data_IF_439673792977
#
_entry.id   IF_439673792977
#
_cell.length_a   1.000
_cell.length_b   1.000
_cell.length_c   1.000
_cell.angle_alpha   90.00
_cell.angle_beta   90.00
_cell.angle_gamma   90.00
#
_symmetry.space_group_name_H-M   'P 1'
#
loop_
_entity.id
_entity.type
_entity.pdbx_description
1 polymer ?
#
# COMPACT_ATOMS: atom_id res chain seq x y z
N UNK A 1 27.18 -34.16 9.58
CA UNK A 1 27.86 -33.88 10.38
C UNK A 1 27.44 -32.37 10.98
N UNK A 2 27.03 -31.91 12.34
CA UNK A 2 26.50 -31.12 13.17
C UNK A 2 27.49 -30.07 12.62
N UNK A 3 27.14 -28.96 12.23
CA UNK A 3 27.74 -27.66 11.96
C UNK A 3 27.33 -26.87 13.45
N UNK A 4 28.82 -26.72 13.91
CA UNK A 4 29.35 -26.05 15.15
C UNK A 4 29.42 -24.15 14.83
N UNK A 5 28.64 -23.36 15.49
CA UNK A 5 29.29 -22.09 15.32
C UNK A 5 30.02 -21.25 16.16
N UNK A 6 31.05 -20.54 15.74
CA UNK A 6 32.27 -19.91 16.62
C UNK A 6 32.48 -18.36 16.41
N UNK A 7 32.24 -17.79 17.53
CA UNK A 7 32.59 -16.68 17.58
C UNK A 7 34.07 -16.52 17.26
N UNK A 8 34.92 -16.34 16.25
CA UNK A 8 36.35 -15.89 16.23
C UNK A 8 37.03 -14.59 15.55
N UNK A 9 38.15 -14.45 16.42
CA UNK A 9 38.95 -13.23 16.04
C UNK A 9 39.88 -13.58 14.87
N UNK A 10 39.60 -12.70 13.99
CA UNK A 10 40.76 -12.80 12.80
C UNK A 10 42.41 -12.32 13.60
N UNK A 11 43.54 -12.18 12.84
CA UNK A 11 44.82 -11.88 12.59
C UNK A 11 44.55 -10.23 13.16
N UNK A 12 43.56 -9.68 12.27
CA UNK A 12 43.33 -8.26 11.87
C UNK A 12 42.25 -7.47 13.47
N UNK A 13 41.92 -8.37 14.63
CA UNK A 13 41.68 -7.83 15.45
C UNK A 13 39.63 -8.00 15.15
N UNK A 14 39.48 -8.38 13.61
CA UNK A 14 37.90 -8.43 13.72
C UNK A 14 37.14 -9.57 14.28
N UNK A 15 36.31 -9.05 14.89
CA UNK A 15 35.00 -10.50 15.51
C UNK A 15 34.26 -10.92 14.59
N UNK A 16 34.42 -12.41 13.79
CA UNK A 16 33.51 -12.43 12.98
C UNK A 16 32.65 -14.20 13.63
N UNK A 17 31.41 -14.66 12.82
CA UNK A 17 31.14 -15.75 13.50
C UNK A 17 31.10 -16.82 12.15
N UNK A 18 31.66 -17.68 12.66
CA UNK A 18 32.14 -18.83 11.25
C UNK A 18 31.26 -20.35 11.68
N UNK A 19 30.56 -20.64 10.79
CA UNK A 19 30.21 -22.32 11.43
C UNK A 19 31.11 -23.21 10.38
N UNK A 20 31.63 -24.13 11.25
CA UNK A 20 32.90 -25.64 11.03
C UNK A 20 31.72 -26.46 11.00
N UNK A 21 32.02 -27.74 9.98
CA UNK A 21 31.48 -29.06 10.11
C UNK A 21 32.16 -30.03 10.50
N UNK A 22 32.21 -30.02 11.45
CA UNK A 22 32.94 -30.74 12.53
C UNK A 22 32.42 -32.07 13.64
N UNK A 23 32.76 -33.18 13.56
CA UNK A 23 32.06 -34.54 14.39
C UNK A 23 32.29 -33.92 16.09
N UNK A 24 33.21 -33.11 16.28
CA UNK A 24 33.07 -32.68 17.97
C UNK A 24 33.87 -31.17 18.22
N UNK A 25 33.50 -31.08 19.25
CA UNK A 25 34.01 -29.64 19.29
C UNK A 25 35.59 -29.33 19.39
N UNK A 26 36.29 -30.43 19.51
CA UNK A 26 37.67 -30.14 19.90
C UNK A 26 38.33 -29.87 18.33
N UNK A 27 37.73 -31.09 17.97
CA UNK A 27 37.77 -30.79 16.05
C UNK A 27 37.62 -29.67 15.18
N UNK A 28 36.34 -28.98 15.61
CA UNK A 28 36.04 -27.59 15.03
C UNK A 28 36.97 -26.76 15.53
N UNK A 29 37.57 -27.12 16.77
CA UNK A 29 38.49 -25.59 17.73
C UNK A 29 39.69 -26.10 17.06
N UNK A 30 40.06 -27.65 16.38
CA UNK A 30 41.69 -27.29 16.17
C UNK A 30 41.81 -27.00 14.76
N UNK A 31 40.77 -27.35 13.76
CA UNK A 31 40.33 -26.89 11.99
C UNK A 31 40.63 -25.29 12.25
N UNK A 32 40.11 -24.45 13.38
CA UNK A 32 39.86 -22.84 13.13
C UNK A 32 41.21 -22.33 13.95
N UNK A 33 42.23 -22.78 14.76
CA UNK A 33 43.16 -22.28 14.99
C UNK A 33 44.14 -22.75 13.71
N UNK A 34 44.04 -24.04 13.19
CA UNK A 34 44.91 -24.25 11.79
C UNK A 34 44.68 -22.83 10.51
N UNK A 35 43.61 -22.29 10.75
CA UNK A 35 43.28 -21.21 9.73
C UNK A 35 43.98 -20.07 10.67
N UNK A 36 44.36 -19.73 11.61
CA UNK A 36 44.51 -18.82 12.39
C UNK A 36 43.46 -17.99 12.85
N UNK A 37 42.86 -18.82 13.24
CA UNK A 37 41.91 -17.88 13.84
C UNK A 37 41.87 -18.30 15.45
N UNK A 38 41.82 -17.11 16.13
CA UNK A 38 41.41 -17.53 17.62
C UNK A 38 40.00 -17.54 18.05
N UNK A 39 39.48 -19.04 18.61
CA UNK A 39 38.16 -19.11 19.25
C UNK A 39 37.62 -18.29 20.44
N UNK A 40 36.87 -17.04 20.68
CA UNK A 40 36.57 -16.15 21.69
C UNK A 40 35.18 -16.91 22.03
N UNK A 41 34.62 -17.70 21.45
CA UNK A 41 33.12 -18.14 22.23
C UNK A 41 32.66 -19.54 21.26
N UNK A 42 32.25 -20.59 21.89
CA UNK A 42 31.09 -21.46 21.20
C UNK A 42 29.66 -21.03 21.32
N UNK A 43 29.37 -20.68 20.25
CA UNK A 43 28.32 -20.47 19.87
C UNK A 43 26.48 -21.82 19.63
N UNK A 44 26.87 -22.59 19.99
CA UNK A 44 26.54 -23.66 20.04
C UNK A 44 26.43 -24.85 18.32
N UNK A 45 25.60 -26.00 18.86
CA UNK A 45 25.46 -26.43 17.68
C UNK A 45 24.10 -25.71 16.66
N UNK A 46 23.98 -25.68 15.56
CA UNK A 46 23.28 -25.14 14.22
C UNK A 46 22.26 -26.23 14.48
N UNK A 47 21.44 -25.76 15.42
CA UNK A 47 20.03 -26.80 15.69
C UNK A 47 20.16 -26.36 13.86
N UNK A 48 19.65 -26.82 12.74
CA UNK A 48 18.84 -27.28 11.51
C UNK A 48 18.23 -25.70 11.63
N UNK A 49 17.97 -24.98 10.95
CA UNK A 49 17.17 -23.89 10.78
C UNK A 49 15.69 -24.57 10.10
N UNK A 50 14.89 -25.22 11.14
CA UNK A 50 13.40 -25.02 10.90
C UNK A 50 13.18 -23.63 10.14
N UNK A 51 12.76 -23.53 8.85
CA UNK A 51 12.50 -22.23 8.51
C UNK A 51 11.57 -21.45 9.61
N UNK A 52 11.84 -20.50 10.56
CA UNK A 52 11.15 -19.54 10.48
C UNK A 52 11.03 -18.80 9.35
N UNK A 53 10.21 -18.89 8.75
CA UNK A 53 9.53 -17.67 7.72
C UNK A 53 9.15 -16.56 8.35
N UNK A 54 10.16 -15.70 8.95
CA UNK A 54 10.42 -14.47 9.05
C UNK A 54 9.75 -14.07 7.72
N UNK A 55 8.64 -13.90 7.53
CA UNK A 55 8.28 -12.72 6.56
C UNK A 55 8.80 -11.63 6.79
N UNK A 56 10.13 -11.14 6.82
CA UNK A 56 11.17 -10.39 6.54
C UNK A 56 10.55 -9.84 5.03
N UNK A 57 9.33 -8.78 5.07
CA UNK A 57 9.54 -7.68 3.89
C UNK A 57 10.37 -7.07 4.10
N UNK A 58 11.71 -7.25 3.07
CA UNK A 58 12.74 -6.65 2.99
C UNK A 58 12.34 -4.76 3.39
N UNK A 59 12.36 -4.02 4.16
CA UNK A 59 12.07 -2.48 4.30
C UNK A 59 12.30 -2.03 3.02
N UNK A 60 11.53 -1.47 2.51
CA UNK A 60 11.30 -0.44 1.93
C UNK A 60 12.14 0.17 2.06
N UNK A 61 13.01 0.83 0.70
CA UNK A 61 13.66 2.03 0.92
C UNK A 61 12.35 3.35 0.94
N UNK A 62 12.63 3.97 2.06
CA UNK A 62 11.39 5.17 2.59
C UNK A 62 11.80 6.95 1.95
N UNK A 63 11.42 6.68 0.58
CA UNK A 63 11.76 7.72 -0.11
C UNK A 63 11.62 9.54 0.40
N UNK A 64 10.74 9.21 1.35
CA UNK A 64 9.88 10.67 2.29
C UNK A 64 11.26 11.03 3.44
N UNK A 65 11.32 9.76 3.75
CA UNK A 65 12.59 9.89 4.95
C UNK A 65 14.17 10.26 4.59
N UNK A 66 14.14 9.99 3.31
CA UNK A 66 15.55 10.09 2.92
C UNK A 66 15.53 11.61 2.26
N UNK A 67 13.79 12.23 1.62
CA UNK A 67 13.85 13.51 0.98
C UNK A 67 13.78 14.39 2.19
N UNK A 68 13.02 13.82 3.60
CA UNK A 68 12.76 14.76 4.72
C UNK A 68 14.37 15.30 5.20
N UNK A 69 15.81 14.27 5.02
CA UNK A 69 16.66 14.68 5.73
C UNK A 69 17.62 14.99 4.37
N UNK A 70 17.51 14.90 3.42
CA UNK A 70 18.17 15.46 2.02
C UNK A 70 17.36 17.37 1.81
N UNK A 71 16.86 17.15 2.03
CA UNK A 71 15.94 19.13 1.90
C UNK A 71 16.56 19.98 2.44
N UNK A 72 16.59 19.85 4.03
CA UNK A 72 17.01 20.29 5.23
C UNK A 72 18.80 20.63 4.85
N UNK A 73 19.77 20.28 4.32
CA UNK A 73 20.73 19.42 4.12
C UNK A 73 21.17 20.91 2.82
N UNK A 74 20.73 21.08 1.67
CA UNK A 74 20.40 21.88 0.47
C UNK A 74 20.07 22.91 0.79
N UNK A 75 18.98 23.12 1.61
CA UNK A 75 18.22 24.47 1.73
C UNK A 75 19.79 25.02 3.20
N UNK A 76 20.49 24.47 3.38
CA UNK A 76 21.38 24.73 4.19
C UNK A 76 22.51 25.25 2.84
N UNK A 77 22.34 25.35 1.98
CA UNK A 77 23.32 25.04 1.08
C UNK A 77 24.59 24.44 0.99
N UNK A 78 24.50 23.16 1.28
CA UNK A 78 25.15 21.88 1.32
C UNK A 78 25.60 21.51 -0.33
N UNK A 79 26.37 21.34 -0.39
CA UNK A 79 26.10 20.68 -1.99
C UNK A 79 25.94 18.92 -1.75
N UNK A 80 25.12 18.78 -2.77
CA UNK A 80 24.18 17.50 -3.13
C UNK A 80 25.38 16.20 -3.12
N UNK A 81 26.17 16.52 -3.14
CA UNK A 81 26.92 15.01 -2.64
C UNK A 81 27.44 14.91 -1.22
N UNK A 82 27.72 16.09 -0.72
CA UNK A 82 28.25 16.39 0.51
C UNK A 82 26.79 15.84 1.18
N UNK A 83 25.59 15.83 1.31
CA UNK A 83 24.03 15.72 1.52
C UNK A 83 23.92 14.44 1.69
N UNK A 84 24.50 13.55 0.40
CA UNK A 84 24.82 12.16 0.19
C UNK A 84 25.30 11.46 1.56
N UNK A 85 26.48 11.86 1.16
CA UNK A 85 27.50 11.78 1.99
C UNK A 85 27.08 11.60 3.66
N UNK A 86 26.41 12.57 4.31
CA UNK A 86 25.63 12.64 5.67
C UNK A 86 24.40 11.64 5.80
N UNK A 87 24.00 11.67 5.30
CA UNK A 87 23.04 10.19 4.77
C UNK A 87 23.70 8.90 4.85
N UNK A 88 24.66 8.84 3.88
CA UNK A 88 25.01 7.37 3.82
C UNK A 88 25.59 6.95 5.29
N UNK A 89 25.86 7.92 6.15
CA UNK A 89 26.58 7.97 7.60
C UNK A 89 25.41 7.41 8.66
N UNK A 90 24.36 8.49 8.42
CA UNK A 90 22.96 8.29 9.33
C UNK A 90 22.23 6.96 8.56
N UNK A 91 22.18 6.26 7.63
CA UNK A 91 21.09 6.06 7.17
C UNK A 91 21.23 4.33 7.29
N UNK A 92 20.07 3.57 7.57
CA UNK A 92 19.59 2.06 7.96
C UNK A 92 20.64 1.57 6.14
N UNK A 93 20.78 0.26 6.48
CA UNK A 93 21.47 -0.28 5.69
C UNK A 93 20.80 -0.19 3.95
N UNK A 94 19.57 -0.35 3.95
CA UNK A 94 18.92 -0.63 2.61
C UNK A 94 19.21 0.88 1.78
N UNK A 95 18.70 2.44 2.77
CA UNK A 95 18.92 3.58 2.27
C UNK A 95 20.34 3.58 2.13
N UNK A 96 21.40 3.30 3.28
CA UNK A 96 22.80 3.41 3.15
C UNK A 96 22.83 3.03 1.33
N UNK A 97 22.25 1.70 0.89
CA UNK A 97 22.91 0.50 -0.69
C UNK A 97 22.09 1.86 -1.54
N UNK A 98 21.28 2.67 -1.55
CA UNK A 98 20.72 3.61 -2.37
C UNK A 98 21.08 4.72 -2.77
N UNK A 99 21.65 5.39 -1.44
CA UNK A 99 22.78 6.11 -1.33
C UNK A 99 23.82 6.58 -1.91
N UNK A 100 24.44 4.72 -1.47
CA UNK A 100 25.82 4.78 -2.57
C UNK A 100 26.14 4.46 -4.40
N UNK A 101 24.27 4.12 -4.51
CA UNK A 101 24.58 4.13 -5.64
C UNK A 101 24.46 5.73 -6.29
N UNK A 102 23.80 6.18 -6.10
CA UNK A 102 23.49 7.63 -6.10
C UNK A 102 24.50 8.42 -5.94
N UNK A 103 25.92 7.98 -4.82
CA UNK A 103 27.17 9.30 -4.85
C UNK A 103 27.80 8.51 -6.65
N UNK A 104 28.00 7.52 -6.39
CA UNK A 104 29.06 6.38 -6.93
C UNK A 104 28.44 7.09 -8.55
N UNK A 105 26.69 6.85 -9.09
CA UNK A 105 26.53 7.65 -10.24
C UNK A 105 26.90 8.97 -10.42
N UNK A 106 26.91 9.96 -9.43
CA UNK A 106 27.06 11.56 -9.92
C UNK A 106 28.83 11.15 -9.66
N UNK A 107 29.38 10.62 -9.16
CA UNK A 107 31.20 10.56 -8.87
C UNK A 107 30.66 10.21 -10.73
N UNK A 108 30.48 9.15 -11.03
CA UNK A 108 30.59 8.87 -12.50
C UNK A 108 30.06 9.66 -13.40
N UNK A 109 29.69 11.18 -13.16
CA UNK A 109 29.17 12.55 -14.03
C UNK A 109 27.46 12.20 -14.77
N UNK A 110 27.01 11.28 -14.11
CA UNK A 110 25.57 11.19 -14.46
C UNK A 110 24.74 12.59 -13.54
N UNK A 111 23.81 12.71 -14.08
CA UNK A 111 22.62 13.82 -13.13
C UNK A 111 21.81 13.09 -12.44
N UNK A 112 21.57 13.53 -11.37
CA UNK A 112 20.84 13.04 -10.06
C UNK A 112 19.18 12.95 -10.68
N UNK A 113 18.69 13.50 -11.62
CA UNK A 113 17.73 13.32 -12.23
C UNK A 113 17.66 11.68 -12.42
N UNK A 114 19.14 11.95 -13.48
CA UNK A 114 19.05 10.62 -14.19
C UNK A 114 19.11 9.35 -13.46
N UNK A 115 19.58 9.13 -11.96
CA UNK A 115 19.94 8.59 -11.46
C UNK A 115 18.64 7.95 -10.64
N UNK A 116 17.71 9.12 -10.35
CA UNK A 116 16.68 9.02 -10.15
C UNK A 116 15.60 7.66 -10.41
N UNK A 117 15.43 7.99 -11.90
CA UNK A 117 14.87 7.56 -12.84
C UNK A 117 15.09 5.84 -13.24
N UNK A 118 16.78 5.77 -13.04
CA UNK A 118 17.30 4.66 -13.14
C UNK A 118 16.91 3.53 -11.55
N UNK A 119 15.70 4.23 -10.48
CA UNK A 119 15.34 3.34 -9.55
C UNK A 119 14.11 3.35 -9.64
N UNK A 120 13.54 3.73 -10.65
CA UNK A 120 11.86 3.46 -10.29
C UNK A 120 10.90 2.59 -9.46
N UNK A 121 11.84 1.88 -8.22
CA UNK A 121 11.54 1.04 -7.56
C UNK A 121 11.45 2.04 -5.91
N UNK A 122 12.45 2.92 -6.06
CA UNK A 122 12.68 3.62 -4.72
C UNK A 122 11.61 5.42 -5.16
N UNK A 123 12.30 5.41 -6.43
CA UNK A 123 11.85 6.95 -6.96
C UNK A 123 10.84 6.91 -7.13
N UNK A 124 9.76 7.41 -7.25
CA UNK A 124 8.27 7.68 -8.26
C UNK A 124 8.40 8.57 -9.25
N UNK A 125 7.88 8.74 -10.20
CA UNK A 125 7.77 9.35 -11.81
C UNK A 125 8.44 10.69 -11.33
N UNK A 126 7.48 11.34 -10.50
CA UNK A 126 7.00 13.14 -10.19
C UNK A 126 8.48 13.13 -9.28
N UNK A 127 9.29 12.23 -8.88
CA UNK A 127 10.34 13.13 -7.48
C UNK A 127 11.56 12.75 -8.96
N UNK A 128 11.60 11.68 -9.89
CA UNK A 128 12.70 11.98 -10.58
C UNK A 128 12.41 13.49 -11.86
N UNK A 129 10.83 13.49 -11.91
CA UNK A 129 11.10 14.69 -12.86
C UNK A 129 10.84 16.21 -12.57
N UNK A 130 10.88 16.46 -11.14
CA UNK A 130 10.94 18.10 -10.29
C UNK A 130 12.42 17.82 -10.19
N UNK A 131 13.16 16.66 -9.75
CA UNK A 131 14.22 16.50 -9.61
C UNK A 131 15.33 17.36 -10.79
N UNK A 132 14.83 16.62 -11.90
CA UNK A 132 15.36 17.01 -13.34
C UNK A 132 14.90 18.70 -13.55
N UNK A 133 14.13 19.30 -13.18
CA UNK A 133 13.67 20.23 -13.39
C UNK A 133 14.37 21.84 -12.56
N UNK A 134 14.90 21.31 -11.24
CA UNK A 134 15.45 21.32 -9.93
C UNK A 134 16.71 21.59 -10.77
N UNK A 135 17.93 20.94 -10.64
CA UNK A 135 19.10 20.58 -11.79
C UNK A 135 18.87 21.36 -12.99
N UNK A 136 17.92 21.69 -13.63
CA UNK A 136 18.19 22.54 -15.05
C UNK A 136 18.06 24.03 -14.36
N UNK A 137 17.47 24.32 -13.95
CA UNK A 137 17.32 25.80 -13.52
C UNK A 137 18.11 25.95 -11.63
N UNK A 138 18.73 25.20 -11.36
CA UNK A 138 20.01 25.45 -10.42
C UNK A 138 18.92 25.47 -8.77
N UNK A 139 17.68 25.20 -8.80
CA UNK A 139 16.61 25.43 -7.64
C UNK A 139 16.53 24.24 -6.91
N UNK A 140 17.46 23.36 -7.08
CA UNK A 140 17.01 21.66 -6.24
C UNK A 140 16.74 22.30 -4.96
N UNK A 141 16.78 22.86 -4.03
CA UNK A 141 16.59 23.28 -2.37
C UNK A 141 15.35 23.46 -2.70
N UNK A 142 14.82 23.96 -3.50
CA UNK A 142 13.30 24.55 -3.53
C UNK A 142 12.41 23.41 -3.68
N UNK A 143 12.99 22.88 -4.84
CA UNK A 143 12.19 21.75 -5.73
C UNK A 143 12.36 20.33 -4.34
N UNK A 144 13.39 20.43 -4.26
CA UNK A 144 13.18 19.21 -2.62
C UNK A 144 12.51 19.52 -1.73
N UNK A 145 12.40 20.96 -1.14
CA UNK A 145 11.44 21.16 0.00
C UNK A 145 10.24 20.65 -0.21
N UNK A 146 9.42 21.33 -1.37
CA UNK A 146 8.36 20.73 -2.30
C UNK A 146 7.84 19.22 -1.91
N UNK A 147 9.06 18.56 -3.05
CA UNK A 147 9.13 16.79 -2.82
C UNK A 147 9.00 16.56 -1.54
N UNK A 148 9.54 16.97 -0.25
CA UNK A 148 8.95 17.02 1.18
C UNK A 148 7.81 16.99 1.68
N UNK A 149 7.28 18.16 1.39
CA UNK A 149 5.68 18.61 1.24
C UNK A 149 4.75 17.27 0.34
N UNK A 150 4.86 17.61 -0.41
CA UNK A 150 4.39 16.02 -1.00
C UNK A 150 4.10 15.07 -0.64
N UNK A 151 5.22 14.62 -0.24
CA UNK A 151 5.75 12.99 0.30
C UNK A 151 5.44 12.47 1.55
N UNK A 152 5.17 14.31 2.40
CA UNK A 152 4.27 14.23 3.95
C UNK A 152 3.18 14.14 3.87
N UNK A 153 1.73 14.68 2.97
CA UNK A 153 0.57 14.90 2.83
C UNK A 153 0.48 13.65 2.10
N UNK A 154 1.25 13.01 1.12
CA UNK A 154 0.57 11.22 0.87
C UNK A 154 0.71 10.50 2.02
N UNK A 155 2.09 10.53 3.10
CA UNK A 155 2.21 9.66 4.10
C UNK A 155 1.06 9.97 5.27
N UNK A 156 0.92 11.61 5.48
CA UNK A 156 -0.75 11.64 6.21
C UNK A 156 -1.87 11.08 5.59
N UNK A 157 -2.07 11.43 4.24
CA UNK A 157 -3.28 10.93 3.93
C UNK A 157 -3.39 8.77 3.59
N UNK A 158 -2.23 8.34 4.15
CA UNK A 158 -2.09 7.07 4.11
C UNK A 158 -2.64 6.04 5.44
N UNK A 159 -1.32 7.16 6.10
CA UNK A 159 -1.78 7.21 7.67
C UNK A 159 -2.91 7.39 7.89
N UNK A 160 -3.93 8.46 7.47
CA UNK A 160 -5.21 8.53 7.66
C UNK A 160 -5.97 7.18 7.70
N UNK A 161 -5.87 6.82 6.09
CA UNK A 161 -6.97 6.09 5.76
C UNK A 161 -6.77 4.54 6.31
N UNK A 162 -5.33 4.09 6.96
CA UNK A 162 -4.90 3.02 7.96
C UNK A 162 -5.79 3.33 9.05
N UNK A 163 -5.30 4.00 9.70
CA UNK A 163 -6.08 4.40 11.22
C UNK A 163 -7.33 4.34 11.20
N UNK A 164 -8.04 5.08 10.13
CA UNK A 164 -9.72 5.23 9.93
C UNK A 164 -10.50 3.72 9.58
N UNK A 165 -9.33 2.81 9.31
CA UNK A 165 -10.03 1.83 9.54
C UNK A 165 -9.98 0.92 10.05
N UNK A 166 -8.77 0.89 11.12
CA UNK A 166 -8.42 0.27 12.22
C UNK A 166 -10.16 -0.24 13.09
N UNK A 167 -10.86 0.60 13.49
CA UNK A 167 -12.30 0.45 14.02
C UNK A 167 -13.02 -0.16 12.95
N UNK A 168 -13.88 -0.05 11.81
CA UNK A 168 -14.24 -1.17 11.59
C UNK A 168 -13.23 -2.48 11.19
N UNK A 169 -12.41 -2.67 11.24
CA UNK A 169 -11.83 -3.90 10.49
C UNK A 169 -11.90 -5.16 12.14
N UNK A 170 -11.98 -3.90 13.28
CA UNK A 170 -12.29 -4.90 14.62
C UNK A 170 -14.02 -5.56 14.67
N UNK A 171 -14.85 -4.37 14.20
CA UNK A 171 -15.90 -4.74 14.25
C UNK A 171 -16.65 -5.41 13.29
N UNK A 172 -15.87 -5.82 12.09
CA UNK A 172 -16.23 -7.03 11.07
C UNK A 172 -15.51 -8.27 11.62
N UNK A 173 -14.39 -8.33 12.26
CA UNK A 173 -13.85 -9.53 12.57
C UNK A 173 -14.62 -9.94 13.54
N UNK A 174 -15.18 -8.87 14.60
CA UNK A 174 -15.93 -9.15 16.10
C UNK A 174 -17.56 -9.59 15.65
N UNK A 175 -17.56 -9.24 14.30
CA UNK A 175 -19.13 -9.70 14.15
C UNK A 175 -18.77 -10.98 13.29
N UNK A 176 -17.97 -11.19 12.81
CA UNK A 176 -17.55 -12.46 11.51
C UNK A 176 -17.54 -13.16 12.75
N UNK A 177 -16.50 -13.39 13.96
CA UNK A 177 -16.82 -14.55 14.98
C UNK A 177 -17.77 -15.10 15.50
N UNK A 178 -18.35 -13.65 15.83
CA UNK A 178 -19.62 -14.28 16.44
C UNK A 178 -20.70 -14.81 15.50
N UNK A 179 -20.88 -14.53 14.15
CA UNK A 179 -21.48 -15.48 12.88
C UNK A 179 -21.37 -16.43 12.79
N UNK A 180 -19.81 -17.36 12.50
CA UNK A 180 -19.07 -18.06 12.81
C UNK A 180 -19.71 -19.69 14.34
N UNK A 181 -19.40 -18.35 15.05
CA UNK A 181 -19.12 -19.27 16.49
C UNK A 181 -21.31 -19.67 16.78
N UNK A 182 -22.11 -18.87 15.97
CA UNK A 182 -23.44 -19.25 15.85
C UNK A 182 -23.78 -19.94 15.53
N UNK A 183 -23.33 -20.28 13.47
CA UNK A 183 -23.64 -21.19 12.40
C UNK A 183 -22.70 -22.38 13.17
N UNK A 184 -21.67 -22.56 13.60
CA UNK A 184 -20.69 -23.67 14.36
C UNK A 184 -20.89 -24.42 15.31
N UNK A 185 -21.44 -23.83 16.17
CA UNK A 185 -21.57 -24.21 17.99
C UNK A 185 -23.50 -24.30 18.10
N UNK A 186 -23.91 -23.01 18.14
CA UNK A 186 -25.37 -22.96 18.70
C UNK A 186 -26.04 -23.22 17.95
N UNK A 187 -26.74 -23.32 16.64
CA UNK A 187 -27.10 -24.17 15.16
C UNK A 187 -27.00 -25.44 15.57
N UNK A 188 -25.82 -26.21 15.30
CA UNK A 188 -25.50 -27.53 15.72
C UNK A 188 -26.45 -28.29 16.93
N UNK A 189 -26.00 -27.37 18.20
CA UNK A 189 -26.62 -27.66 19.46
C UNK A 189 -28.38 -28.03 19.57
N UNK A 190 -29.02 -26.93 19.12
CA UNK A 190 -30.49 -27.11 18.96
C UNK A 190 -30.85 -28.16 17.91
N UNK A 191 -30.01 -28.72 16.53
CA UNK A 191 -30.73 -29.34 16.50
C UNK A 191 -30.34 -31.06 16.64
N UNK A 192 -29.70 -30.87 17.16
CA UNK A 192 -29.38 -32.22 18.26
C UNK A 192 -30.76 -32.68 19.00
N UNK A 193 -30.76 -31.65 20.08
CA UNK A 193 -31.93 -31.30 20.65
C UNK A 193 -33.43 -32.50 19.92
N UNK A 194 -33.53 -31.74 18.46
CA UNK A 194 -34.42 -32.16 17.88
C UNK A 194 -34.30 -33.33 17.51
N UNK A 195 -33.19 -33.66 17.11
CA UNK A 195 -33.11 -35.79 16.87
C UNK A 195 -33.40 -36.62 18.06
N UNK A 196 -33.25 -35.66 19.00
CA UNK A 196 -32.97 -36.79 20.34
C UNK A 196 -35.03 -36.62 21.00
N UNK A 197 -35.33 -35.88 20.56
CA UNK A 197 -37.18 -35.53 21.20
C UNK A 197 -37.97 -36.20 19.20
N UNK A 198 -36.61 -37.09 18.50
CA UNK A 198 -37.34 -37.52 17.39
C UNK A 198 -38.55 -37.15 16.46
N UNK A 199 -38.14 -35.48 16.64
CA UNK A 199 -38.72 -34.58 15.06
C UNK A 199 -38.23 -34.00 14.36
N UNK A 200 -39.14 -33.61 13.35
CA UNK A 200 -38.95 -33.18 12.01
C UNK A 200 -38.40 -31.55 12.87
N UNK A 201 -37.27 -31.11 12.19
CA UNK A 201 -36.61 -29.96 12.51
C UNK A 201 -37.47 -28.86 11.00
N UNK A 202 -37.91 -27.90 11.68
CA UNK A 202 -38.26 -26.60 11.25
C UNK A 202 -37.49 -26.01 9.80
N UNK A 203 -38.36 -25.94 8.96
CA UNK A 203 -37.56 -25.56 7.58
C UNK A 203 -36.34 -24.62 7.58
N UNK A 204 -36.49 -23.25 8.48
CA UNK A 204 -35.18 -22.64 8.81
C UNK A 204 -34.59 -22.99 9.34
N UNK A 205 -34.50 -23.90 10.59
CA UNK A 205 -33.27 -24.44 11.02
C UNK A 205 -32.92 -25.59 10.85
N UNK A 206 -33.42 -26.18 9.40
CA UNK A 206 -32.68 -27.22 8.35
C UNK A 206 -32.16 -26.16 7.67
N UNK A 207 -32.61 -25.26 6.85
CA UNK A 207 -31.60 -24.33 6.24
C UNK A 207 -30.18 -23.82 7.09
N UNK A 208 -30.26 -23.16 7.82
CA UNK A 208 -29.07 -22.35 8.84
C UNK A 208 -28.02 -23.84 9.32
N UNK A 209 -29.02 -24.75 9.70
CA UNK A 209 -27.52 -26.20 9.37
C UNK A 209 -27.24 -27.13 8.27
N UNK A 210 -27.94 -26.62 7.41
CA UNK A 210 -27.08 -26.45 5.95
C UNK A 210 -26.39 -25.46 5.84
N UNK A 211 -26.16 -24.49 6.23
CA UNK A 211 -25.34 -22.93 5.94
C UNK A 211 -23.72 -23.41 7.08
N UNK A 212 -24.26 -23.60 8.23
CA UNK A 212 -23.47 -24.00 9.42
C UNK A 212 -22.58 -25.04 8.97
N UNK A 213 -23.19 -26.60 8.32
CA UNK A 213 -22.65 -27.51 7.81
C UNK A 213 -21.58 -27.22 6.60
N UNK A 214 -22.31 -26.47 5.63
CA UNK A 214 -21.34 -25.67 4.63
C UNK A 214 -20.56 -24.82 5.07
N UNK A 215 -20.50 -24.25 5.71
CA UNK A 215 -19.23 -23.55 6.71
C UNK A 215 -18.34 -24.39 7.04
N UNK A 216 -18.29 -25.36 7.99
CA UNK A 216 -17.55 -26.19 8.40
C UNK A 216 -16.78 -26.98 7.89
N UNK A 217 -17.54 -27.82 6.80
CA UNK A 217 -17.27 -28.70 5.47
C UNK A 217 -16.41 -27.67 4.40
N UNK A 218 -16.36 -26.24 4.16
CA UNK A 218 -15.46 -25.64 3.15
C UNK A 218 -14.44 -24.39 3.78
N UNK A 219 -14.19 -24.50 5.10
CA UNK A 219 -13.34 -24.01 6.02
C UNK A 219 -11.22 -23.62 5.19
N UNK A 220 -11.82 -24.96 4.46
CA UNK A 220 -10.20 -25.11 4.09
C UNK A 220 -10.39 -24.51 2.85
N UNK A 221 -11.24 -24.29 2.11
CA UNK A 221 -11.39 -23.05 1.31
C UNK A 221 -11.24 -21.90 1.23
N UNK A 222 -11.79 -20.94 2.58
CA UNK A 222 -11.23 -19.87 2.98
C UNK A 222 -9.55 -19.54 2.53
N UNK A 223 -9.04 -20.29 3.37
CA UNK A 223 -6.90 -19.66 3.26
C UNK A 223 -6.44 -19.93 1.51
N UNK A 224 -7.18 -20.90 0.85
CA UNK A 224 -7.17 -20.97 -0.40
C UNK A 224 -8.02 -19.98 -1.51
N UNK A 225 -8.77 -19.52 -1.14
CA UNK A 225 -9.54 -18.44 -1.64
C UNK A 225 -8.94 -16.93 -1.28
N UNK A 226 -8.46 -16.91 -0.31
CA UNK A 226 -7.70 -15.72 0.36
C UNK A 226 -6.42 -15.62 -0.59
N UNK A 227 -6.09 -17.02 -0.60
CA UNK A 227 -4.26 -16.92 -1.33
C UNK A 227 -4.69 -16.82 -2.74
N UNK A 228 -5.88 -17.60 -2.96
CA UNK A 228 -5.83 -16.69 -5.07
C UNK A 228 -6.05 -15.43 -4.97
N UNK A 229 -7.07 -14.69 -4.31
CA UNK A 229 -7.48 -13.55 -4.61
C UNK A 229 -5.74 -12.67 -4.36
N UNK A 230 -5.13 -13.12 -3.05
CA UNK A 230 -3.33 -12.44 -3.15
C UNK A 230 -2.90 -12.36 -4.75
N UNK A 231 -2.99 -13.84 -5.17
CA UNK A 231 -2.32 -14.06 -5.99
C UNK A 231 -3.01 -13.22 -7.27
N UNK A 232 -3.93 -13.45 -7.32
CA UNK A 232 -4.88 -12.49 -8.50
C UNK A 232 -5.03 -10.88 -8.42
N UNK A 233 -4.82 -10.51 -7.46
CA UNK A 233 -4.22 -9.24 -6.90
C UNK A 233 -2.73 -8.96 -7.04
N UNK A 234 -1.82 -9.59 -6.94
CA UNK A 234 -0.68 -9.81 -7.17
C UNK A 234 -0.53 -9.32 -8.51
N UNK A 235 -0.82 -10.65 -9.97
CA UNK A 235 -0.88 -10.74 -11.06
C UNK A 235 -1.70 -9.25 -11.69
N UNK A 236 -2.65 -9.14 -11.27
CA UNK A 236 -3.59 -7.72 -11.63
C UNK A 236 -2.82 -6.74 -11.37
N UNK A 237 -1.35 -6.29 -10.52
CA UNK A 237 -0.67 -5.37 -10.75
C UNK A 237 0.25 -5.13 -11.93
N UNK A 238 0.41 -6.44 -12.82
CA UNK A 238 1.15 -6.27 -13.86
C UNK A 238 -0.05 -5.70 -15.14
N UNK A 239 0.60 -4.94 -16.06
CA UNK A 239 0.03 -4.41 -17.53
C UNK A 239 -0.45 -5.62 -18.25
N UNK A 240 -1.63 -5.63 -18.40
CA UNK A 240 -2.48 -6.39 -19.04
C UNK A 240 -4.30 -6.71 -19.01
N UNK A 241 -4.63 -7.77 -19.81
CA UNK A 241 -6.25 -7.57 -19.50
C UNK A 241 -7.20 -7.94 -18.20
N UNK A 242 -6.54 -8.28 -17.29
CA UNK A 242 -6.82 -8.95 -16.12
C UNK A 242 -6.63 -7.33 -15.19
N UNK A 243 -6.08 -6.41 -15.64
CA UNK A 243 -5.62 -5.42 -14.88
C UNK A 243 -7.15 -4.52 -15.23
N UNK A 244 -7.12 -4.22 -16.66
CA UNK A 244 -8.33 -3.33 -17.53
C UNK A 244 -9.51 -4.01 -16.82
N UNK A 245 -9.61 -5.17 -16.58
CA UNK A 245 -11.04 -5.87 -16.69
C UNK A 245 -11.67 -5.32 -14.64
N UNK A 246 -10.16 -5.64 -13.83
CA UNK A 246 -10.42 -5.12 -12.52
C UNK A 246 -10.15 -3.61 -12.26
N UNK A 247 -10.11 -2.86 -13.20
CA UNK A 247 -10.06 -1.30 -13.04
C UNK A 247 -11.69 -0.98 -13.83
N UNK A 248 -12.26 -1.28 -14.52
CA UNK A 248 -13.09 -1.29 -14.72
C UNK A 248 -14.51 -1.88 -13.85
N UNK A 249 -14.05 -2.87 -13.14
CA UNK A 249 -15.00 -3.12 -12.11
C UNK A 249 -15.15 -2.45 -11.37
N UNK A 250 -13.85 -2.05 -10.59
CA UNK A 250 -13.95 -1.33 -9.49
C UNK A 250 -14.79 -0.04 -10.07
N UNK A 251 -14.30 0.62 -11.00
CA UNK A 251 -15.03 1.93 -11.21
C UNK A 251 -16.44 1.58 -11.26
N UNK A 252 -17.28 0.76 -12.18
CA UNK A 252 -18.35 0.09 -11.84
C UNK A 252 -18.91 0.42 -10.39
N UNK A 253 -18.37 0.19 -9.57
CA UNK A 253 -18.70 -0.30 -7.82
C UNK A 253 -19.18 1.28 -7.51
N UNK A 254 -20.34 1.53 -7.32
CA UNK A 254 -21.29 2.55 -6.84
C UNK A 254 -20.84 3.65 -5.66
N UNK A 255 -20.31 3.14 -4.94
CA UNK A 255 -19.28 3.80 -3.54
C UNK A 255 -17.88 3.56 -3.87
N UNK A 256 -17.70 2.85 -4.19
CA UNK A 256 -15.84 2.70 -4.62
C UNK A 256 -15.43 3.26 -5.74
N UNK A 257 -16.10 3.86 -7.16
CA UNK A 257 -15.61 4.32 -8.17
C UNK A 257 -15.64 5.48 -7.83
N UNK A 258 -16.44 6.33 -7.37
CA UNK A 258 -16.58 7.64 -7.31
C UNK A 258 -15.28 7.77 -6.41
N UNK A 259 -14.93 7.10 -5.37
CA UNK A 259 -13.41 7.45 -4.51
C UNK A 259 -12.13 6.82 -5.30
N UNK A 260 -12.19 6.21 -5.91
CA UNK A 260 -11.34 6.08 -7.02
C UNK A 260 -10.60 6.92 -8.35
N UNK A 261 -12.06 7.23 -8.94
CA UNK A 261 -12.09 8.78 -9.61
C UNK A 261 -11.75 9.74 -8.72
N UNK A 262 -11.93 10.04 -7.53
CA UNK A 262 -11.54 11.06 -7.21
C UNK A 262 -10.19 10.99 -6.47
N UNK A 263 -9.47 10.35 -6.36
CA UNK A 263 -8.17 9.60 -5.85
C UNK A 263 -7.08 9.84 -7.39
N UNK A 264 -7.44 8.93 -7.91
CA UNK A 264 -6.56 9.65 -9.27
C UNK A 264 -6.10 10.57 -10.28
N UNK A 265 -7.80 11.14 -9.73
CA UNK A 265 -7.69 13.03 -10.65
C UNK A 265 -7.13 13.68 -9.38
N UNK A 266 -7.51 13.31 -8.06
CA UNK A 266 -6.43 14.02 -7.57
C UNK A 266 -5.32 14.40 -7.25
N UNK A 267 -4.44 12.94 -7.56
CA UNK A 267 -3.34 12.67 -7.60
C UNK A 267 -2.63 13.57 -8.99
N UNK A 268 -3.51 13.20 -9.88
CA UNK A 268 -2.98 13.92 -11.05
C UNK A 268 -2.92 15.61 -10.93
N UNK A 269 -4.12 16.42 -10.57
CA UNK A 269 -3.88 17.66 -10.16
C UNK A 269 -2.97 18.00 -9.26
N UNK A 270 -2.88 17.35 -7.98
CA UNK A 270 -1.58 17.53 -7.40
C UNK A 270 -0.15 17.64 -8.02
N UNK A 271 -0.07 16.49 -8.58
CA UNK A 271 1.42 16.59 -9.43
C UNK A 271 1.15 17.45 -10.50
N UNK A 272 0.14 17.40 -11.35
CA UNK A 272 0.13 19.25 -12.64
C UNK A 272 0.59 20.31 -11.27
N UNK A 273 -0.21 20.22 -10.46
CA UNK A 273 -0.05 22.00 -9.52
C UNK A 273 1.55 22.16 -8.87
N UNK A 274 1.86 21.01 -8.28
CA UNK A 274 3.62 21.14 -8.39
C UNK A 274 4.65 21.65 -9.31
N UNK A 275 4.28 20.79 -10.44
CA UNK A 275 5.13 21.16 -11.71
C UNK A 275 4.36 22.38 -11.78
N UNK A 276 3.61 22.68 -12.09
CA UNK A 276 3.61 24.02 -12.84
C UNK A 276 3.75 25.37 -12.09
N UNK A 277 3.46 24.84 -10.48
CA UNK A 277 3.99 26.09 -9.75
C UNK A 277 5.54 25.79 -9.34
N UNK A 278 6.58 24.89 -9.91
CA UNK A 278 8.07 25.02 -9.91
C UNK A 278 8.32 25.44 -11.27
N UNK A 279 7.51 26.04 -12.18
CA UNK A 279 7.84 26.31 -13.32
C UNK A 279 8.24 25.59 -14.60
N UNK A 280 7.95 24.21 -14.33
CA UNK A 280 8.14 23.35 -15.32
C UNK A 280 6.82 23.39 -16.68
N UNK A 281 7.30 23.64 -17.60
CA UNK A 281 6.54 23.63 -18.87
C UNK A 281 5.81 22.58 -18.53
N UNK A 282 4.22 23.29 -18.83
CA UNK A 282 2.71 22.52 -18.83
C UNK A 282 2.79 21.23 -19.47
N UNK A 283 3.13 21.14 -20.85
CA UNK A 283 3.39 19.89 -21.65
C UNK A 283 4.21 18.45 -21.09
N UNK A 284 5.46 18.63 -20.27
CA UNK A 284 6.19 18.01 -19.55
C UNK A 284 5.79 17.75 -18.26
N UNK A 285 5.17 18.53 -17.94
CA UNK A 285 4.22 18.58 -16.19
C UNK A 285 3.02 17.62 -16.31
N UNK A 286 2.11 17.84 -17.24
CA UNK A 286 0.73 16.99 -17.91
C UNK A 286 1.74 15.64 -18.51
N UNK A 287 2.45 15.31 -18.68
CA UNK A 287 3.23 13.80 -19.23
C UNK A 287 3.25 13.01 -17.87
N UNK A 288 3.84 13.83 -17.05
CA UNK A 288 4.80 13.17 -16.32
C UNK A 288 3.56 13.13 -15.14
N UNK A 289 2.24 14.26 -14.49
CA UNK A 289 1.32 13.72 -13.35
C UNK A 289 0.65 12.86 -14.46
N UNK A 290 0.39 12.38 -15.95
CA UNK A 290 -0.85 11.49 -16.38
C UNK A 290 -0.08 10.29 -15.71
N UNK A 291 1.46 9.93 -15.81
CA UNK A 291 2.12 8.80 -14.90
C UNK A 291 1.48 8.10 -13.58
N UNK A 292 1.57 9.57 -12.65
CA UNK A 292 0.88 9.02 -11.63
C UNK A 292 -0.53 8.38 -11.60
N UNK A 293 -1.23 8.30 -12.44
CA UNK A 293 -2.59 7.63 -12.54
C UNK A 293 -2.05 5.74 -12.77
N UNK A 294 -3.02 5.14 -11.63
CA UNK A 294 -2.62 4.17 -11.70
C UNK A 294 -3.38 3.33 -13.10
N UNK A 295 -4.91 3.90 -12.30
CA UNK A 295 -6.16 3.30 -13.35
C UNK A 295 -6.07 3.54 -14.92
N UNK A 296 -6.20 2.27 -15.69
CA UNK A 296 -5.51 2.36 -17.16
C UNK A 296 -6.59 3.22 -17.80
N UNK A 297 -8.30 3.24 -17.54
CA UNK A 297 -9.23 3.53 -17.85
C UNK A 297 -9.16 4.95 -18.23
N UNK A 298 -8.31 5.44 -16.74
CA UNK A 298 -9.06 6.98 -16.22
C UNK A 298 -7.80 7.22 -16.63
N UNK A 299 -6.22 6.83 -16.84
CA UNK A 299 -4.98 7.28 -17.61
C UNK A 299 -5.53 7.56 -19.01
N UNK A 300 -6.02 6.65 -19.60
CA UNK A 300 -6.22 6.74 -21.28
C UNK A 300 -7.22 7.63 -21.74
N UNK A 301 -8.30 8.18 -20.73
CA UNK A 301 -9.24 9.69 -20.84
C UNK A 301 -8.21 10.86 -21.01
N UNK A 302 -7.12 10.66 -20.67
CA UNK A 302 -6.36 11.89 -20.84
C UNK A 302 -5.11 11.37 -21.92
N UNK A 303 -4.95 10.17 -22.69
CA UNK A 303 -3.98 10.15 -24.06
C UNK A 303 -4.21 11.27 -24.82
N UNK A 304 -5.01 11.63 -25.00
CA UNK A 304 -5.24 13.25 -26.19
C UNK A 304 -4.31 14.65 -25.71
N UNK A 305 -4.23 14.50 -24.38
CA UNK A 305 -4.18 15.68 -23.85
C UNK A 305 -2.80 16.65 -24.07
N UNK A 306 -1.43 15.53 -24.58
CA UNK A 306 -0.56 15.97 -24.82
C UNK A 306 -0.37 16.95 -26.36
N UNK A 307 -0.75 16.04 -27.01
CA UNK A 307 -1.21 16.54 -28.43
C UNK A 307 -2.58 17.49 -28.74
N UNK A 308 -3.50 17.48 -28.26
CA UNK A 308 -3.80 18.76 -27.96
C UNK A 308 -3.36 20.01 -27.74
N UNK A 309 -2.64 19.96 -26.58
CA UNK A 309 -1.71 21.06 -25.89
C UNK A 309 -0.80 21.65 -26.88
N UNK A 310 0.14 20.17 -27.61
CA UNK A 310 0.63 20.64 -28.51
C UNK A 310 0.09 21.79 -30.15
N UNK A 311 -0.72 21.23 -30.24
CA UNK A 311 -2.11 22.08 -31.05
C UNK A 311 -2.41 23.31 -30.13
N UNK A 312 -2.17 23.97 -29.45
CA UNK A 312 -2.66 25.30 -28.96
C UNK A 312 -4.10 25.59 -27.83
N UNK A 313 -4.58 23.81 -28.04
CA UNK A 313 -5.90 23.61 -27.20
C UNK A 313 -5.71 24.31 -25.76
N UNK A 314 -7.15 25.31 -24.96
CA UNK A 314 -6.71 25.53 -23.72
C UNK A 314 -7.10 24.08 -22.53
N UNK A 315 -6.40 24.39 -21.16
CA UNK A 315 -5.90 23.41 -20.53
C UNK A 315 -7.22 22.45 -19.91
N UNK A 316 -8.25 23.57 -19.90
CA UNK A 316 -9.65 23.47 -19.43
C UNK A 316 -10.06 22.55 -20.16
N UNK A 317 -10.70 23.34 -21.59
CA UNK A 317 -11.33 22.90 -22.71
C UNK A 317 -10.86 20.80 -22.59
N UNK A 318 -9.20 20.43 -22.95
CA UNK A 318 -8.93 19.24 -22.84
C UNK A 318 -9.09 18.57 -21.34
N UNK A 319 -9.21 19.10 -20.73
CA UNK A 319 -9.24 18.13 -18.91
C UNK A 319 -10.98 18.06 -18.98
N UNK A 320 -11.44 19.10 -19.49
CA UNK A 320 -13.22 18.51 -19.89
C UNK A 320 -13.54 17.90 -20.75
N UNK A 321 -12.85 17.31 -21.72
CA UNK A 321 -13.38 16.46 -22.26
C UNK A 321 -13.14 14.61 -21.69
N UNK A 322 -12.49 14.85 -20.66
CA UNK A 322 -12.53 13.56 -19.72
C UNK A 322 -13.70 13.10 -18.87
N UNK A 323 -14.39 12.22 -18.94
CA UNK A 323 -15.43 12.20 -18.15
C UNK A 323 -15.20 12.40 -16.65
N UNK A 324 -14.08 11.87 -16.09
CA UNK A 324 -13.61 11.40 -14.63
C UNK A 324 -12.74 13.29 -14.15
N UNK A 325 -13.04 14.01 -14.77
CA UNK A 325 -12.90 15.22 -14.49
C UNK A 325 -14.14 15.87 -13.56
N UNK A 326 -13.95 16.81 -12.06
CA UNK A 326 -14.93 17.09 -11.65
C UNK A 326 -15.12 18.50 -12.25
N UNK A 327 -16.38 18.59 -12.43
CA UNK A 327 -17.37 19.86 -13.35
C UNK A 327 -16.69 21.13 -12.63
N UNK A 328 -16.88 21.21 -11.25
CA UNK A 328 -15.75 22.12 -10.87
C UNK A 328 -14.29 23.42 -10.77
N UNK A 329 -13.83 21.42 -11.14
CA UNK A 329 -12.32 21.73 -11.50
C UNK A 329 -12.12 22.76 -12.52
N UNK A 330 -13.09 22.00 -13.18
CA UNK A 330 -12.62 22.84 -14.91
C UNK A 330 -13.45 23.96 -15.05
N UNK A 331 -14.03 24.50 -14.50
CA UNK A 331 -14.81 26.12 -13.88
C UNK A 331 -13.52 26.56 -13.64
N UNK A 332 -13.43 26.27 -12.35
CA UNK A 332 -11.87 26.89 -11.55
C UNK A 332 -10.76 27.06 -12.75
N UNK A 333 -10.33 26.05 -13.16
CA UNK A 333 -9.36 26.39 -14.34
C UNK A 333 -9.55 26.76 -15.40
N UNK A 334 -10.45 27.35 -15.85
CA UNK A 334 -10.86 28.43 -17.35
C UNK A 334 -10.55 29.48 -16.80
N UNK A 335 -10.87 30.30 -15.44
CA UNK A 335 -10.84 31.51 -14.53
C UNK A 335 -9.11 31.62 -14.60
N UNK A 336 -8.71 30.53 -14.12
CA UNK A 336 -7.50 30.66 -13.98
C UNK A 336 -6.64 30.53 -15.25
N UNK A 337 -6.93 30.15 -16.58
CA UNK A 337 -6.01 30.35 -17.81
C UNK A 337 -6.74 31.66 -18.55
N UNK A 338 -7.78 32.16 -18.06
CA UNK A 338 -7.90 33.80 -18.42
C UNK A 338 -6.86 34.92 -17.48
N UNK A 339 -7.06 34.66 -16.33
CA UNK A 339 -6.19 35.17 -15.15
C UNK A 339 -4.46 35.08 -15.24
N UNK A 340 -4.18 33.88 -15.99
CA UNK A 340 -2.70 33.48 -16.22
C UNK A 340 -2.09 32.96 -14.85
N UNK A 341 -3.23 32.67 -13.76
CA UNK A 341 -2.24 32.21 -12.47
C UNK A 341 -2.90 30.57 -12.25
N UNK A 342 -2.31 29.71 -13.39
CA UNK A 342 -2.98 28.30 -13.30
C UNK A 342 -2.01 27.62 -12.36
N UNK A 343 -1.01 28.11 -11.98
CA UNK A 343 -0.22 27.16 -10.99
C UNK A 343 -1.17 27.47 -9.83
N UNK A 344 -1.50 28.61 -9.23
CA UNK A 344 -1.90 28.59 -7.82
C UNK A 344 -3.57 28.74 -7.61
N UNK A 345 -4.38 28.20 -8.65
CA UNK A 345 -5.55 27.84 -9.24
C UNK A 345 -5.58 26.27 -9.18
N UNK A 346 -4.27 25.64 -9.74
CA UNK A 346 -4.35 24.33 -9.77
C UNK A 346 -3.59 23.64 -8.37
N UNK A 347 -3.36 24.45 -7.68
CA UNK A 347 -3.04 23.90 -6.52
C UNK A 347 -4.41 24.05 -5.22
N UNK A 348 -5.11 25.08 -5.27
CA UNK A 348 -6.61 25.28 -4.75
C UNK A 348 -7.45 23.92 -5.06
N UNK A 349 -7.55 23.25 -6.19
CA UNK A 349 -8.47 22.41 -6.83
C UNK A 349 -7.51 21.30 -6.57
N UNK A 350 -6.66 20.83 -6.00
CA UNK A 350 -5.71 19.75 -5.86
C UNK A 350 -5.96 19.98 -4.28
N UNK A 351 -5.95 20.91 -3.69
CA UNK A 351 -6.62 21.19 -2.02
C UNK A 351 -7.93 20.58 -1.63
N UNK A 352 -8.76 21.06 -2.09
CA UNK A 352 -10.39 20.65 -2.73
C UNK A 352 -10.14 19.85 -2.64
N UNK A 353 -9.48 18.57 -4.22
CA UNK A 353 -9.91 17.49 -4.40
C UNK A 353 -9.31 16.52 -3.37
N UNK A 354 -8.12 16.55 -2.28
CA UNK A 354 -7.95 16.05 -1.17
C UNK A 354 -8.80 16.19 -0.54
N UNK A 355 -9.28 17.44 0.37
CA UNK A 355 -10.06 17.08 1.29
C UNK A 355 -11.75 16.88 0.92
N UNK A 356 -12.07 16.51 -0.23
CA UNK A 356 -13.22 16.17 -0.46
C UNK A 356 -12.53 14.36 -0.83
N UNK A 357 -11.87 13.80 -1.23
CA UNK A 357 -11.57 12.42 -1.01
C UNK A 357 -11.46 12.23 0.92
N UNK A 358 -10.92 12.97 1.32
CA UNK A 358 -11.09 12.41 2.69
C UNK A 358 -12.29 12.47 3.43
N UNK A 359 -13.76 13.50 2.71
CA UNK A 359 -14.59 13.38 2.95
C UNK A 359 -15.48 11.85 2.47
N UNK A 360 -15.40 11.63 1.73
CA UNK A 360 -15.39 10.83 0.97
C UNK A 360 -15.51 9.50 1.43
N UNK A 361 -14.06 9.10 1.79
CA UNK A 361 -13.24 8.01 3.08
C UNK A 361 -14.50 8.21 4.02
N UNK A 362 -13.99 8.81 4.80
CA UNK A 362 -15.06 9.15 6.44
C UNK A 362 -16.42 8.48 6.25
N UNK A 363 -16.90 9.22 5.15
CA UNK A 363 -18.66 8.89 5.05
C UNK A 363 -18.46 7.01 4.85
N UNK A 364 -17.87 6.44 3.72
CA UNK A 364 -17.91 5.28 3.33
C UNK A 364 -17.65 3.97 4.93
N UNK A 365 -16.54 5.01 5.59
CA UNK A 365 -16.39 3.91 6.47
C UNK A 365 -17.31 4.22 7.59
N UNK A 366 -18.11 5.25 7.78
CA UNK A 366 -19.14 5.63 9.26
C UNK A 366 -19.98 4.62 8.50
N UNK A 367 -20.76 4.61 7.11
CA UNK A 367 -21.72 3.67 7.01
C UNK A 367 -21.05 1.89 7.09
N UNK A 368 -20.12 1.91 7.12
CA UNK A 368 -20.08 0.76 7.30
C UNK A 368 -20.47 -0.17 8.89
N UNK A 369 -20.73 0.80 9.67
CA UNK A 369 -20.94 0.26 10.88
C UNK A 369 -21.95 0.27 11.05
N UNK A 370 -22.82 0.44 11.26
CA UNK A 370 -24.70 1.02 10.91
C UNK A 370 -25.14 -0.66 9.60
N UNK A 371 -24.38 -0.68 8.51
CA UNK A 371 -24.06 -1.61 8.18
C UNK A 371 -24.44 -3.33 8.50
N UNK A 372 -22.88 -2.61 9.09
CA UNK A 372 -22.27 -4.18 9.95
C UNK A 372 -23.22 -4.56 10.88
N UNK A 373 -23.90 -3.72 11.70
CA UNK A 373 -24.88 -4.19 12.65
C UNK A 373 -26.05 -4.59 12.50
N UNK A 374 -26.81 -4.20 11.44
CA UNK A 374 -27.74 -4.58 10.54
C UNK A 374 -28.20 -5.83 10.30
N UNK A 375 -26.71 -6.38 9.30
CA UNK A 375 -26.08 -7.71 9.01
C UNK A 375 -26.26 -8.72 10.55
N UNK A 376 -25.64 -8.67 11.70
CA UNK A 376 -25.52 -8.83 12.63
C UNK A 376 -26.63 -8.75 13.18
N UNK A 377 -27.65 -7.62 13.42
CA UNK A 377 -29.19 -7.90 14.19
C UNK A 377 -29.93 -9.29 13.09
N UNK A 378 -30.06 -8.84 11.72
CA UNK A 378 -30.55 -9.63 10.92
C UNK A 378 -30.46 -11.60 10.92
N UNK A 379 -29.18 -11.51 11.36
CA UNK A 379 -28.62 -13.21 11.39
C UNK A 379 -29.23 -13.63 12.94
N UNK A 380 -28.98 -12.49 13.92
CA UNK A 380 -29.66 -13.29 15.58
C UNK A 380 -31.08 -12.95 15.29
N UNK A 381 -31.67 -12.45 14.82
CA UNK A 381 -33.05 -12.67 14.65
C UNK A 381 -33.40 -13.60 13.95
N UNK A 382 -32.97 -14.06 12.68
CA UNK A 382 -33.40 -14.99 11.84
C UNK A 382 -32.79 -16.28 12.87
N UNK A 383 -31.90 -16.14 14.08
CA UNK A 383 -31.72 -17.52 14.92
C UNK A 383 -32.81 -17.90 15.85
N UNK A 384 -32.89 -16.07 16.52
CA UNK A 384 -33.88 -16.17 17.59
C UNK A 384 -35.45 -16.93 16.82
N UNK A 385 -35.31 -16.37 16.11
CA UNK A 385 -36.75 -16.84 15.06
C UNK A 385 -36.87 -18.55 14.61
N UNK A 386 -35.69 -19.19 14.53
CA UNK A 386 -35.51 -20.37 14.03
C UNK A 386 -36.17 -21.14 15.27
N UNK A 387 -35.84 -20.94 17.03
CA UNK A 387 -35.69 -21.18 17.82
C UNK A 387 -36.69 -21.21 18.24
N UNK A 388 -37.29 -20.01 18.10
CA UNK A 388 -39.13 -19.75 18.77
C UNK A 388 -39.97 -20.97 17.72
N UNK A 389 -39.88 -20.68 16.40
CA UNK A 389 -40.86 -21.91 16.05
C UNK A 389 -40.47 -22.93 16.38
N UNK A 390 -39.25 -23.36 16.05
CA UNK A 390 -39.00 -25.21 16.55
C UNK A 390 -39.74 -25.36 18.35
N UNK A 391 -39.78 -24.13 19.08
CA UNK A 391 -40.14 -24.63 20.38
C UNK A 391 -41.95 -24.05 20.39
N UNK A 392 -42.08 -23.78 19.65
CA UNK A 392 -43.90 -23.69 19.21
C UNK A 392 -44.68 -24.63 19.11
N UNK A 393 -43.64 -25.82 17.73
CA UNK A 393 -44.00 -26.70 16.87
C UNK A 393 -43.63 -28.26 18.25
N UNK A 394 -43.09 -27.72 19.44
CA UNK A 394 -43.16 -28.20 20.43
C UNK A 394 -43.88 -28.14 20.92
N UNK A 395 -45.24 -27.71 21.25
CA UNK A 395 -46.01 -27.20 22.38
C UNK A 395 -47.52 -27.76 21.35
N UNK A 396 -47.89 -27.10 20.50
CA UNK A 396 -49.05 -27.31 19.86
C UNK A 396 -49.29 -28.96 19.69
N UNK A 397 -48.42 -29.68 19.58
CA UNK A 397 -49.00 -31.28 20.07
C UNK A 397 -49.04 -31.99 21.61
N UNK A 398 -50.24 -31.33 22.22
CA UNK A 398 -50.61 -32.09 23.85
C UNK A 398 -52.18 -32.22 23.54
#
# INVERSE_FOLDING_TARGET
>A
MPKLRYSVLTAGGIRKEIAVDAPDDAAARRRLRRQGLIVVRALGESAGKAGRFRLRRAPRFDVYAFTSRLSPLLAAGIPLEHGLAVLEEGGREEERNVVQRLRRGLHEGKKFSQLTREMPECFPPLFSGLIETGEESGCLPEVTRELRRFLKESKEFREFVLTSSIYPSIVVSVTLLVIVLLFTVFIPRFAKIFEELGREMPFLTRTMLGVGNFMQSVWWIWPLLIFGLVLLYRKSRRPGRLKTAKDRLLLRLPLLGGIITAVQTGRFLRTLSIMVKNHVQLLPAVRISRKVIENDLIRDSFAAVEDRLRGGSRLSAILGASPYMPQGSIAMLKIAEESGEIGEMLERIAEESEEDIRVRVKRLLAFLEPGIILVLAGVVLLVVLSIFLAIMDMNVIK
#
